data_IF_935879204091
#
_entry.id   IF_935879204091
#
_cell.length_a   1.000
_cell.length_b   1.000
_cell.length_c   1.000
_cell.angle_alpha   90.00
_cell.angle_beta   90.00
_cell.angle_gamma   90.00
#
_symmetry.space_group_name_H-M   'P 1'
#
loop_
_entity.id
_entity.type
_entity.pdbx_description
1 polymer ?
#
# COMPACT_ATOMS: atom_id res chain seq x y z
N UNK A 1 1.81 26.24 -3.56
CA UNK A 1 3.34 27.16 -3.79
C UNK A 1 4.64 26.79 -4.32
N UNK A 2 4.72 25.18 -4.16
CA UNK A 2 5.94 24.80 -3.91
C UNK A 2 6.92 24.58 -5.05
N UNK A 3 5.88 24.12 -5.86
CA UNK A 3 6.24 23.91 -7.28
C UNK A 3 7.07 24.67 -8.09
N UNK A 4 6.35 26.10 -8.21
CA UNK A 4 7.44 26.82 -8.97
C UNK A 4 8.72 26.84 -8.20
N UNK A 5 8.80 26.88 -7.08
CA UNK A 5 10.20 27.14 -6.51
C UNK A 5 11.28 26.31 -6.88
N UNK A 6 10.92 25.28 -7.24
CA UNK A 6 11.69 24.15 -7.72
C UNK A 6 12.17 23.95 -9.10
N UNK A 7 11.15 24.52 -10.24
CA UNK A 7 11.47 24.58 -11.47
C UNK A 7 11.95 25.89 -11.67
N UNK A 8 12.11 27.02 -10.82
CA UNK A 8 13.00 28.12 -11.18
C UNK A 8 14.55 27.62 -10.59
N UNK A 9 14.74 27.24 -9.25
CA UNK A 9 15.93 26.38 -8.86
C UNK A 9 16.89 25.60 -9.80
N UNK A 10 15.93 24.66 -10.32
CA UNK A 10 16.57 24.04 -11.32
C UNK A 10 16.80 24.41 -12.77
N UNK A 11 16.06 25.40 -13.08
CA UNK A 11 16.53 26.34 -14.48
C UNK A 11 17.65 27.25 -13.65
N UNK A 12 17.78 27.76 -12.81
CA UNK A 12 18.88 28.60 -12.49
C UNK A 12 20.28 27.43 -11.95
N UNK A 13 20.16 26.44 -12.06
CA UNK A 13 20.92 25.39 -11.68
C UNK A 13 21.34 24.82 -13.91
N UNK A 14 20.31 24.85 -14.13
CA UNK A 14 21.16 24.41 -15.32
C UNK A 14 21.36 25.45 -16.60
N UNK A 15 21.28 26.61 -16.26
CA UNK A 15 21.92 27.73 -16.98
C UNK A 15 22.93 28.30 -16.08
N UNK A 16 23.71 27.82 -15.40
CA UNK A 16 24.85 27.78 -14.53
C UNK A 16 26.21 26.96 -15.16
N UNK A 17 25.20 25.27 -15.49
CA UNK A 17 25.94 24.55 -15.99
C UNK A 17 26.02 25.00 -17.26
N UNK A 18 25.50 25.04 -18.25
CA UNK A 18 25.66 25.86 -19.73
C UNK A 18 26.30 26.38 -20.13
N UNK A 19 27.00 27.80 -18.82
CA UNK A 19 28.29 28.42 -18.78
C UNK A 19 29.43 28.15 -18.42
N UNK A 20 29.60 26.87 -18.21
CA UNK A 20 30.65 26.40 -16.94
C UNK A 20 31.81 25.71 -18.17
N UNK A 21 33.42 26.33 -17.47
CA UNK A 21 34.01 25.87 -18.09
C UNK A 21 34.21 24.09 -18.64
N UNK A 22 34.61 23.85 -19.94
CA UNK A 22 34.67 22.32 -20.02
C UNK A 22 35.35 21.71 -18.98
N UNK A 23 36.11 21.61 -17.97
CA UNK A 23 36.18 21.02 -16.94
C UNK A 23 35.80 20.57 -15.82
N UNK A 24 34.21 21.80 -15.76
CA UNK A 24 33.22 21.53 -14.85
C UNK A 24 32.31 20.24 -15.91
N UNK A 25 31.65 20.39 -16.75
CA UNK A 25 31.36 19.61 -17.67
C UNK A 25 31.91 18.17 -17.77
N UNK A 26 33.50 18.11 -17.90
CA UNK A 26 33.64 16.32 -17.37
C UNK A 26 33.53 16.30 -15.88
N UNK A 27 33.56 16.92 -15.05
CA UNK A 27 33.02 16.89 -13.98
C UNK A 27 31.59 16.25 -13.51
N UNK A 28 30.93 16.56 -14.33
CA UNK A 28 29.65 16.71 -14.00
C UNK A 28 29.44 14.88 -15.00
N UNK A 29 29.78 14.72 -16.31
CA UNK A 29 29.85 13.34 -17.01
C UNK A 29 30.70 12.64 -16.01
N UNK A 30 31.79 12.71 -14.87
CA UNK A 30 32.04 11.87 -13.95
C UNK A 30 30.92 11.60 -12.96
N UNK A 31 30.68 12.53 -12.09
CA UNK A 31 29.78 12.54 -10.84
C UNK A 31 28.07 11.88 -11.69
N UNK A 32 28.00 11.95 -13.20
CA UNK A 32 26.33 11.90 -13.19
C UNK A 32 25.98 10.33 -12.72
N UNK A 33 26.92 9.43 -13.24
CA UNK A 33 26.32 8.19 -12.47
C UNK A 33 25.83 7.80 -10.73
N UNK A 34 26.99 8.18 -10.29
CA UNK A 34 26.49 7.87 -8.84
C UNK A 34 25.88 8.92 -8.37
N UNK A 35 25.26 10.03 -8.87
CA UNK A 35 24.65 11.05 -8.74
C UNK A 35 22.89 10.10 -8.96
N UNK A 36 22.97 9.64 -9.86
CA UNK A 36 21.96 9.01 -10.24
C UNK A 36 21.58 7.81 -9.73
N UNK A 37 22.53 7.25 -9.44
CA UNK A 37 22.79 6.14 -8.24
C UNK A 37 22.05 6.41 -6.88
N UNK A 38 22.91 7.26 -6.47
CA UNK A 38 22.15 8.07 -4.98
C UNK A 38 20.61 8.26 -4.75
N UNK A 39 19.93 8.75 -6.27
CA UNK A 39 18.40 9.08 -6.36
C UNK A 39 17.61 8.33 -6.37
N UNK A 40 18.34 7.11 -7.09
CA UNK A 40 17.56 5.76 -7.30
C UNK A 40 17.11 5.08 -5.77
N UNK A 41 18.37 5.16 -5.43
CA UNK A 41 18.31 4.83 -3.78
C UNK A 41 16.98 5.70 -2.92
N UNK A 42 17.47 7.03 -2.63
CA UNK A 42 16.30 7.64 -2.05
C UNK A 42 15.27 7.40 -2.43
N UNK A 43 15.11 7.10 -3.94
CA UNK A 43 13.75 6.64 -4.72
C UNK A 43 13.09 5.50 -3.88
N UNK A 44 13.80 4.69 -4.02
CA UNK A 44 13.34 3.49 -3.43
C UNK A 44 13.48 3.29 -2.12
N UNK A 45 13.87 3.88 -1.50
CA UNK A 45 13.38 4.35 0.41
C UNK A 45 12.56 4.85 0.92
N UNK A 46 12.15 6.30 0.19
CA UNK A 46 10.94 7.04 -0.08
C UNK A 46 9.97 6.97 -0.64
N UNK A 47 9.84 6.30 -1.78
CA UNK A 47 8.85 5.82 -2.17
C UNK A 47 7.86 4.82 -1.62
N UNK A 48 6.48 4.87 -0.95
CA UNK A 48 5.84 4.24 -0.20
C UNK A 48 5.07 3.01 -1.37
N UNK A 49 5.76 2.21 -2.02
CA UNK A 49 5.49 1.25 -3.10
C UNK A 49 4.50 0.28 -2.60
N UNK A 50 4.03 -0.51 -1.29
CA UNK A 50 3.20 -0.80 -0.75
C UNK A 50 2.00 -0.34 -0.83
N UNK A 51 1.87 0.95 -0.35
CA UNK A 51 0.55 1.45 -0.37
C UNK A 51 0.08 2.02 -2.03
N UNK A 52 1.18 2.27 -2.77
CA UNK A 52 0.55 2.59 -4.18
C UNK A 52 0.39 1.62 -4.65
N UNK A 53 0.85 0.24 -4.60
CA UNK A 53 0.37 -1.07 -5.13
C UNK A 53 -1.13 -1.65 -4.73
N UNK A 54 -1.18 -1.09 -3.31
CA UNK A 54 -2.62 -1.38 -2.44
C UNK A 54 -3.84 -0.60 -2.86
N UNK A 55 -3.42 0.75 -3.25
CA UNK A 55 -4.29 1.76 -4.20
C UNK A 55 -4.53 0.97 -5.66
N UNK A 56 -3.80 0.99 -6.36
CA UNK A 56 -4.01 0.22 -7.50
C UNK A 56 -4.89 -1.01 -7.60
N UNK A 57 -4.24 -1.54 -6.65
CA UNK A 57 -5.21 -3.30 -6.31
C UNK A 57 -6.58 -3.25 -5.63
N UNK A 58 -6.83 -2.11 -5.19
CA UNK A 58 -8.35 -2.01 -4.27
C UNK A 58 -8.88 -1.78 -5.87
N UNK A 59 -8.48 -0.67 -6.06
CA UNK A 59 -9.27 0.09 -7.20
C UNK A 59 -9.97 -0.99 -8.61
N UNK A 60 -8.67 -1.71 -8.68
CA UNK A 60 -8.98 -3.14 -9.96
C UNK A 60 -9.76 -3.82 -9.30
N UNK A 61 -9.74 -4.36 -8.14
CA UNK A 61 -10.51 -5.32 -7.24
C UNK A 61 -12.10 -5.01 -6.72
N UNK A 62 -11.95 -3.90 -6.50
CA UNK A 62 -13.05 -3.24 -5.60
C UNK A 62 -14.23 -4.12 -5.63
N UNK A 63 -14.76 -4.03 -7.08
CA UNK A 63 -15.93 -4.80 -6.96
C UNK A 63 -16.07 -6.17 -6.83
N UNK A 64 -15.02 -7.13 -7.24
CA UNK A 64 -15.00 -8.45 -6.66
C UNK A 64 -14.81 -8.67 -4.99
N UNK A 65 -13.88 -7.47 -4.37
CA UNK A 65 -13.95 -7.78 -3.06
C UNK A 65 -14.93 -8.34 -2.18
N UNK A 66 -16.07 -6.78 -3.22
CA UNK A 66 -17.23 -6.58 -2.29
C UNK A 66 -18.44 -7.48 -2.86
N UNK A 67 -18.04 -8.28 -3.66
CA UNK A 67 -19.05 -9.76 -3.98
C UNK A 67 -18.47 -10.73 -3.11
N UNK A 68 -16.81 -10.92 -2.56
CA UNK A 68 -16.59 -11.60 -1.40
C UNK A 68 -17.30 -11.35 0.27
N UNK A 69 -17.40 -10.10 0.46
CA UNK A 69 -17.90 -9.28 1.71
C UNK A 69 -18.97 -9.64 1.64
N UNK A 70 -20.02 -9.75 0.63
CA UNK A 70 -21.11 -9.73 0.52
C UNK A 70 -21.59 -11.33 0.91
N UNK A 71 -20.77 -12.20 0.02
CA UNK A 71 -20.69 -13.55 0.40
C UNK A 71 -20.05 -14.31 1.98
N UNK A 72 -19.78 -13.18 2.37
CA UNK A 72 -19.05 -13.57 4.05
C UNK A 72 -20.05 -13.40 4.77
N UNK A 73 -20.66 -12.16 4.57
CA UNK A 73 -22.19 -11.78 5.66
C UNK A 73 -23.36 -12.27 5.40
N UNK A 74 -23.59 -12.83 3.72
CA UNK A 74 -24.63 -13.76 3.60
C UNK A 74 -24.35 -15.53 4.29
N UNK A 75 -23.18 -15.65 4.69
CA UNK A 75 -22.71 -17.10 5.40
C UNK A 75 -22.66 -18.10 3.66
N UNK A 76 -22.06 -18.01 2.86
CA UNK A 76 -21.88 -18.43 1.40
C UNK A 76 -20.76 -18.93 1.82
N UNK A 77 -19.68 -18.08 2.13
CA UNK A 77 -18.44 -18.23 2.27
C UNK A 77 -17.93 -18.33 4.21
N UNK A 78 -17.75 -19.06 4.36
CA UNK A 78 -17.99 -19.41 6.16
C UNK A 78 -16.09 -19.39 6.28
N UNK A 79 -15.62 -18.60 7.30
CA UNK A 79 -14.60 -18.59 7.62
C UNK A 79 -14.29 -20.05 8.79
N UNK A 80 -13.00 -20.73 8.89
CA UNK A 80 -12.82 -21.75 9.28
C UNK A 80 -12.47 -21.32 10.71
N UNK A 81 -12.10 -22.49 11.85
CA UNK A 81 -11.55 -21.93 12.89
C UNK A 81 -11.05 -20.68 13.37
N UNK A 82 -10.34 -20.46 12.43
CA UNK A 82 -9.28 -19.35 12.67
C UNK A 82 -9.20 -17.64 12.09
N UNK A 83 -10.75 -17.94 11.12
CA UNK A 83 -10.94 -16.85 10.90
C UNK A 83 -10.66 -17.11 9.36
N UNK A 84 -10.00 -17.75 9.04
CA UNK A 84 -9.59 -17.62 7.54
C UNK A 84 -10.74 -18.05 6.71
N UNK A 85 -11.05 -17.64 5.25
CA UNK A 85 -11.76 -18.09 4.25
C UNK A 85 -10.98 -17.92 3.11
N UNK A 86 -10.36 -19.38 2.45
CA UNK A 86 -10.40 -19.45 1.13
C UNK A 86 -10.76 -19.36 0.11
N UNK A 87 -10.40 -18.82 -0.77
CA UNK A 87 -11.14 -18.16 -2.51
C UNK A 87 -11.18 -18.98 -3.35
N UNK A 88 -12.54 -18.87 -3.67
CA UNK A 88 -12.78 -19.68 -5.37
C UNK A 88 -11.36 -19.55 -6.27
N UNK A 89 -11.08 -20.31 -7.15
CA UNK A 89 -9.79 -20.10 -8.01
C UNK A 89 -10.32 -19.25 -8.55
N UNK A 90 -11.35 -18.18 -9.22
CA UNK A 90 -11.65 -16.96 -9.89
C UNK A 90 -11.15 -15.81 -9.42
N UNK A 91 -10.97 -16.16 -7.40
CA UNK A 91 -11.09 -14.62 -7.11
C UNK A 91 -9.75 -14.82 -6.49
N UNK A 92 -8.60 -15.66 -6.00
CA UNK A 92 -7.55 -15.96 -5.98
C UNK A 92 -6.68 -14.54 -6.18
N UNK A 93 -6.87 -14.23 -6.95
CA UNK A 93 -5.84 -12.51 -7.41
C UNK A 93 -6.19 -11.52 -6.35
N UNK A 94 -7.21 -11.53 -5.52
CA UNK A 94 -7.68 -10.74 -4.93
C UNK A 94 -7.35 -10.21 -3.77
N UNK A 95 -6.62 -11.24 -2.98
CA UNK A 95 -6.02 -11.20 -1.91
C UNK A 95 -4.80 -11.88 -1.82
N UNK A 96 -3.59 -11.88 -1.33
CA UNK A 96 -2.25 -12.63 -1.23
C UNK A 96 -2.51 -14.06 -0.84
N UNK A 97 -1.85 -15.32 -1.70
CA UNK A 97 -2.79 -16.28 -0.89
C UNK A 97 -3.47 -16.96 -1.38
N UNK A 98 -4.70 -15.94 -1.61
CA UNK A 98 -5.99 -16.24 -2.14
C UNK A 98 -6.67 -16.63 -0.93
N UNK A 99 -6.34 -16.33 0.37
CA UNK A 99 -6.99 -16.44 1.89
C UNK A 99 -7.82 -14.62 1.83
N UNK A 100 -8.63 -14.57 2.40
CA UNK A 100 -9.46 -13.71 3.78
C UNK A 100 -9.17 -13.44 4.51
N UNK A 101 -8.88 -12.88 5.36
CA UNK A 101 -9.14 -12.57 7.11
C UNK A 101 -10.37 -12.21 7.61
N UNK A 102 -11.07 -12.94 8.40
CA UNK A 102 -12.51 -12.52 8.89
C UNK A 102 -12.05 -11.97 10.37
N UNK A 103 -11.83 -10.83 10.99
CA UNK A 103 -11.55 -10.44 12.24
C UNK A 103 -12.67 -10.28 13.15
N UNK A 104 -13.69 -9.91 12.77
CA UNK A 104 -15.08 -9.50 13.26
C UNK A 104 -16.13 -9.74 11.84
N UNK A 105 -17.29 -10.81 13.06
CA UNK A 105 -18.05 -11.67 11.55
C UNK A 105 -19.10 -10.72 13.00
N UNK A 106 -20.38 -9.78 13.12
CA UNK A 106 -21.23 -9.82 13.97
C UNK A 106 -22.41 -8.97 12.98
N UNK A 107 -23.88 -9.39 13.55
CA UNK A 107 -24.69 -8.77 12.67
C UNK A 107 -24.58 -7.13 12.65
N UNK A 108 -23.86 -6.51 13.71
CA UNK A 108 -23.70 -4.66 13.55
C UNK A 108 -22.57 -4.62 12.49
N UNK A 109 -21.44 -5.34 12.45
CA UNK A 109 -19.94 -4.84 12.12
C UNK A 109 -19.36 -5.97 11.90
N UNK A 110 -18.87 -6.07 10.50
CA UNK A 110 -18.32 -6.71 10.13
C UNK A 110 -16.51 -5.91 9.72
N UNK A 111 -15.36 -6.93 9.71
CA UNK A 111 -14.26 -6.59 9.68
C UNK A 111 -13.61 -7.81 9.12
N UNK A 112 -13.13 -7.18 7.57
CA UNK A 112 -12.68 -8.35 6.90
C UNK A 112 -11.15 -7.83 6.09
N UNK A 113 -10.52 -8.60 6.22
CA UNK A 113 -8.95 -8.01 5.63
C UNK A 113 -8.56 -8.98 4.59
N UNK A 114 -8.07 -8.15 3.25
CA UNK A 114 -7.53 -8.66 1.88
C UNK A 114 -6.00 -8.57 2.01
N UNK A 115 -5.42 -9.62 2.25
CA UNK A 115 -3.70 -9.00 2.48
C UNK A 115 -3.22 -8.65 1.19
N UNK A 116 -2.09 -7.72 1.05
CA UNK A 116 -1.72 -7.20 -0.03
C UNK A 116 -0.37 -7.63 -0.04
N UNK A 117 0.15 -7.84 1.35
CA UNK A 117 1.85 -7.95 1.49
C UNK A 117 1.76 -9.02 2.76
N UNK A 118 3.00 -9.56 2.31
CA UNK A 118 3.52 -10.60 3.80
C UNK A 118 4.94 -10.93 3.43
N UNK A 119 5.87 -10.25 4.42
CA UNK A 119 7.18 -9.88 4.07
C UNK A 119 8.00 -10.60 5.26
N UNK A 120 8.92 -11.43 4.98
CA UNK A 120 9.63 -11.36 6.07
C UNK A 120 10.84 -10.42 6.50
N UNK A 121 11.78 -10.34 7.88
CA UNK A 121 11.45 -10.75 8.73
C UNK A 121 9.87 -10.54 9.45
N UNK A 122 9.49 -9.06 9.05
CA UNK A 122 8.48 -8.66 9.86
C UNK A 122 7.14 -8.18 9.48
N UNK A 123 7.24 -7.76 8.21
CA UNK A 123 6.45 -6.77 7.98
C UNK A 123 4.99 -7.27 6.82
N UNK A 124 4.08 -6.55 7.37
CA UNK A 124 2.46 -7.04 6.50
C UNK A 124 2.01 -6.53 6.15
N UNK A 125 0.78 -6.11 5.46
CA UNK A 125 -0.18 -4.99 4.93
C UNK A 125 -1.52 -5.75 4.66
N UNK A 126 -2.63 -5.54 4.27
CA UNK A 126 -4.36 -5.79 4.27
C UNK A 126 -4.70 -4.37 3.73
N UNK A 127 -5.61 -4.68 2.74
CA UNK A 127 -6.44 -3.68 2.88
C UNK A 127 -7.86 -4.25 3.63
N UNK A 128 -8.16 -3.32 4.63
CA UNK A 128 -9.44 -3.90 5.70
C UNK A 128 -10.64 -3.08 5.54
N UNK A 129 -11.55 -4.01 5.05
CA UNK A 129 -13.05 -3.70 4.78
C UNK A 129 -13.63 -3.66 6.65
N UNK A 130 -14.33 -2.21 6.82
CA UNK A 130 -14.95 -2.63 7.66
C UNK A 130 -17.00 -1.79 7.70
N UNK A 131 -17.92 -2.68 7.87
CA UNK A 131 -19.07 -1.86 7.59
C UNK A 131 -19.73 -1.17 8.09
N UNK A 132 -19.27 -0.52 9.47
CA UNK A 132 -19.81 0.63 9.82
C UNK A 132 -19.30 1.55 9.60
N UNK A 133 -17.91 1.54 8.69
CA UNK A 133 -17.24 2.55 8.36
C UNK A 133 -15.95 3.04 9.10
N UNK A 134 -16.02 2.63 10.67
CA UNK A 134 -14.69 2.78 11.47
C UNK A 134 -13.89 2.30 11.58
N UNK A 135 -12.98 2.44 11.74
CA UNK A 135 -11.09 2.25 11.61
C UNK A 135 -11.29 0.74 12.76
N UNK A 136 -10.47 0.37 12.28
CA UNK A 136 -10.52 -1.49 13.04
C UNK A 136 -9.65 -1.06 13.86
N UNK A 137 -10.08 -1.64 15.62
CA UNK A 137 -9.25 -1.65 16.66
C UNK A 137 -7.75 -2.55 16.47
N UNK A 138 -7.15 -2.04 17.15
CA UNK A 138 -5.87 -2.98 17.15
C UNK A 138 -5.84 -3.86 17.47
N UNK A 139 -6.91 -4.50 18.55
CA UNK A 139 -7.31 -5.47 19.19
C UNK A 139 -7.90 -6.75 18.41
N UNK A 140 -8.62 -5.81 17.33
CA UNK A 140 -9.74 -6.42 16.91
C UNK A 140 -8.73 -7.00 15.38
N UNK A 141 -8.41 -5.90 14.93
CA UNK A 141 -6.80 -7.10 14.30
C UNK A 141 -6.16 -7.99 14.40
N UNK A 142 -5.94 -8.21 16.02
CA UNK A 142 -4.89 -8.70 16.58
C UNK A 142 -3.38 -8.83 16.49
N UNK A 143 -3.57 -7.05 16.28
CA UNK A 143 -1.99 -6.74 15.25
C UNK A 143 -1.11 -6.29 16.73
N UNK A 144 0.37 -6.77 15.78
CA UNK A 144 1.28 -6.73 16.96
C UNK A 144 1.55 -5.12 17.34
N UNK A 145 3.04 -5.24 18.13
CA UNK A 145 3.13 -3.66 18.18
C UNK A 145 3.33 -2.55 17.85
N UNK A 146 3.78 -2.32 16.63
CA UNK A 146 3.59 -1.35 15.10
C UNK A 146 2.22 -1.38 14.46
N UNK A 147 1.72 -1.07 14.44
CA UNK A 147 0.41 -0.50 13.71
C UNK A 147 -0.39 0.10 12.91
N UNK A 148 -0.47 0.60 11.84
CA UNK A 148 -0.63 1.65 11.17
C UNK A 148 -1.94 1.48 9.99
N UNK A 149 -2.55 2.40 10.28
CA UNK A 149 -3.93 2.62 9.94
C UNK A 149 -4.90 3.88 8.97
N UNK A 150 -4.47 2.91 7.61
CA UNK A 150 -4.74 4.54 6.83
C UNK A 150 -6.18 4.78 6.05
N UNK A 151 -7.11 5.65 5.94
CA UNK A 151 -8.24 5.18 5.17
C UNK A 151 -8.33 5.63 4.08
N UNK A 152 -9.03 4.24 3.17
CA UNK A 152 -8.49 4.50 1.62
C UNK A 152 -10.08 4.73 1.02
N UNK A 153 -10.93 5.15 1.64
CA UNK A 153 -12.36 5.18 0.84
C UNK A 153 -13.36 4.57 2.11
N UNK A 154 -14.75 5.06 1.60
CA UNK A 154 -15.93 4.14 2.20
C UNK A 154 -15.83 3.26 2.83
N UNK A 155 -15.57 2.73 4.34
CA UNK A 155 -15.18 1.73 4.84
C UNK A 155 -13.31 0.83 4.83
N UNK A 156 -12.92 1.47 3.58
CA UNK A 156 -11.70 1.09 3.61
C UNK A 156 -10.38 1.35 4.19
N UNK A 157 -9.65 0.32 4.85
CA UNK A 157 -8.65 1.28 5.53
C UNK A 157 -7.40 0.50 4.67
N UNK A 158 -5.85 0.70 4.43
CA UNK A 158 -4.74 0.33 4.59
C UNK A 158 -4.32 -0.28 6.13
N UNK A 159 -3.79 -1.01 6.38
CA UNK A 159 -3.21 -1.37 7.53
C UNK A 159 -2.15 -2.69 7.29
N UNK A 160 -0.81 -1.42 8.12
CA UNK A 160 0.29 -2.01 7.99
C UNK A 160 0.67 -2.70 9.26
N UNK A 161 1.27 -3.81 9.56
CA UNK A 161 1.89 -4.09 10.91
C UNK A 161 3.17 -4.28 10.71
N UNK A 162 4.11 -4.66 11.95
CA UNK A 162 5.89 -4.01 11.34
C UNK A 162 6.30 -5.43 12.70
#
# INVERSE_FOLDING_TARGET
LGSLGIIWGLRRVFGRIARGSEKDLNLLRRLAPSCLMLLGMVFLFCFPFTRTFAEIKQHRYEERREEVISAIEQGRLLPDRFGVVELPEGLKQISLDGEVEVYELSPERSVIGFWVFRGMPDGASAMVHCSDGQAPDREALQAGALYQCEPMGEGWYYVSYD
#
